data_IF_845199239961
#
_entry.id   IF_845199239961
#
_cell.length_a   1.000
_cell.length_b   1.000
_cell.length_c   1.000
_cell.angle_alpha   90.00
_cell.angle_beta   90.00
_cell.angle_gamma   90.00
#
_symmetry.space_group_name_H-M   'P 1'
#
loop_
_entity.id
_entity.type
_entity.pdbx_description
1 polymer ?
#
# COMPACT_ATOMS: atom_id res chain seq x y z
N UNK A 1 37.93 24.68 22.07
CA UNK A 1 36.20 24.52 20.94
C UNK A 1 36.34 23.04 20.69
N UNK A 2 37.46 22.52 20.34
CA UNK A 2 37.34 20.67 19.80
C UNK A 2 36.82 19.88 20.74
N UNK A 3 37.03 20.17 22.11
CA UNK A 3 36.11 19.36 22.86
C UNK A 3 34.74 19.45 22.95
N UNK A 4 34.30 20.67 22.54
CA UNK A 4 32.86 20.88 22.91
C UNK A 4 32.27 20.77 21.49
N UNK A 5 32.94 20.38 20.35
CA UNK A 5 32.19 19.68 18.89
C UNK A 5 32.66 18.16 19.37
N UNK A 6 33.65 17.71 19.83
CA UNK A 6 33.40 16.23 20.20
C UNK A 6 32.72 15.71 20.55
N UNK A 7 32.23 16.76 21.90
CA UNK A 7 30.98 16.57 22.41
C UNK A 7 29.47 16.84 21.87
N UNK A 8 29.39 17.69 21.39
CA UNK A 8 27.80 17.68 20.24
C UNK A 8 27.97 16.20 19.68
N UNK A 9 29.45 16.03 18.41
CA UNK A 9 29.52 14.94 17.81
C UNK A 9 29.29 13.42 18.44
N UNK A 10 29.93 13.36 19.76
CA UNK A 10 28.87 11.84 20.29
C UNK A 10 27.84 12.00 20.81
N UNK A 11 26.94 13.43 21.27
CA UNK A 11 25.72 13.17 21.52
C UNK A 11 25.04 12.98 19.86
N UNK A 12 25.27 13.73 18.63
CA UNK A 12 24.73 13.26 17.85
C UNK A 12 24.93 11.61 17.17
N UNK A 13 25.99 10.81 17.57
CA UNK A 13 25.80 9.47 17.24
C UNK A 13 25.11 9.03 18.68
N UNK A 14 25.06 9.47 19.30
CA UNK A 14 23.86 8.36 20.05
C UNK A 14 22.47 8.87 20.11
N UNK A 15 22.03 9.78 19.65
CA UNK A 15 21.18 10.12 18.81
C UNK A 15 20.81 9.32 17.38
N UNK A 16 21.39 8.79 16.96
CA UNK A 16 21.19 8.27 15.69
C UNK A 16 21.47 7.02 15.68
N UNK A 17 22.00 6.32 16.94
CA UNK A 17 21.63 5.12 17.36
C UNK A 17 20.97 4.33 18.18
N UNK A 18 20.07 5.72 18.75
CA UNK A 18 18.37 5.48 19.02
C UNK A 18 17.60 5.75 17.94
N UNK A 19 17.46 6.53 16.85
CA UNK A 19 17.03 6.30 16.10
C UNK A 19 16.85 5.20 15.01
N UNK A 20 17.77 4.16 14.82
CA UNK A 20 17.96 3.34 14.45
C UNK A 20 17.15 1.95 15.24
N UNK A 21 17.16 2.25 16.49
CA UNK A 21 16.49 1.23 17.36
C UNK A 21 14.70 1.53 17.01
N UNK A 22 14.61 3.23 17.12
CA UNK A 22 13.48 3.30 16.62
C UNK A 22 13.02 2.88 15.41
N UNK A 23 13.93 2.61 14.14
CA UNK A 23 13.57 2.07 12.99
C UNK A 23 13.62 1.04 12.94
N UNK A 24 14.09 0.39 13.70
CA UNK A 24 13.92 -1.61 13.60
C UNK A 24 12.76 -1.63 14.44
N UNK A 25 12.23 -0.86 15.38
CA UNK A 25 10.24 -1.13 16.06
C UNK A 25 9.55 -0.80 15.23
N UNK A 26 9.94 0.43 14.55
CA UNK A 26 9.15 0.75 13.53
C UNK A 26 8.19 -0.12 12.25
N UNK A 27 9.60 -1.03 11.73
CA UNK A 27 9.67 -1.80 10.44
C UNK A 27 8.89 -3.24 10.89
N UNK A 28 9.06 -3.51 12.10
CA UNK A 28 8.63 -4.75 12.95
C UNK A 28 6.74 -4.32 13.00
N UNK A 29 6.32 -3.00 13.83
CA UNK A 29 5.35 -2.66 13.58
C UNK A 29 4.55 -2.93 12.38
N UNK A 30 4.94 -2.18 11.49
CA UNK A 30 4.48 -1.67 10.44
C UNK A 30 4.65 -3.59 9.41
N UNK A 31 5.65 -4.35 9.93
CA UNK A 31 5.18 -5.54 9.31
C UNK A 31 3.96 -6.70 10.00
N UNK A 32 4.06 -6.30 11.23
CA UNK A 32 2.62 -7.22 11.80
C UNK A 32 1.26 -6.06 11.34
N UNK A 33 1.32 -5.33 11.01
CA UNK A 33 0.29 -4.31 11.04
C UNK A 33 0.09 -4.70 9.88
N UNK A 34 0.58 -4.84 8.35
CA UNK A 34 0.67 -5.13 7.14
C UNK A 34 -0.15 -6.51 7.11
N UNK A 35 0.52 -7.58 7.66
CA UNK A 35 0.23 -8.66 7.75
C UNK A 35 -1.19 -9.22 8.36
N UNK A 36 -2.00 -8.13 9.13
CA UNK A 36 -2.74 -7.73 9.96
C UNK A 36 -4.12 -7.59 9.19
N UNK A 37 -3.64 -6.37 8.41
CA UNK A 37 -4.51 -5.61 7.14
C UNK A 37 -4.34 -6.65 6.07
N UNK A 38 -3.89 -7.43 5.64
CA UNK A 38 -4.00 -8.10 4.46
C UNK A 38 -5.00 -9.15 5.11
N UNK A 39 -5.04 -9.90 5.51
CA UNK A 39 -6.11 -10.71 6.49
C UNK A 39 -7.37 -9.97 6.34
N UNK A 40 -7.96 -8.63 6.82
CA UNK A 40 -8.88 -8.22 7.24
C UNK A 40 -9.17 -7.45 6.17
N UNK A 41 -8.38 -7.12 4.99
CA UNK A 41 -9.06 -6.86 3.70
C UNK A 41 -9.79 -8.11 2.92
N UNK A 42 -8.94 -8.93 3.02
CA UNK A 42 -9.75 -10.28 2.13
C UNK A 42 -11.31 -10.47 3.10
N UNK A 43 -11.75 -9.98 4.48
CA UNK A 43 -12.68 -10.21 4.81
C UNK A 43 -13.59 -9.20 4.53
N UNK A 44 -13.34 -8.36 4.81
CA UNK A 44 -14.21 -6.58 4.61
C UNK A 44 -14.65 -6.95 3.12
N UNK A 45 -13.64 -7.21 2.07
CA UNK A 45 -13.52 -7.72 0.47
C UNK A 45 -14.84 -8.21 0.61
N UNK A 46 -14.97 -9.46 1.11
CA UNK A 46 -16.18 -10.53 1.08
C UNK A 46 -17.25 -9.96 2.00
N UNK A 47 -17.43 -9.24 2.74
CA UNK A 47 -18.83 -8.50 3.29
C UNK A 47 -19.03 -7.55 2.50
N UNK A 48 -18.40 -6.74 1.85
CA UNK A 48 -18.91 -5.44 0.89
C UNK A 48 -19.19 -6.01 -0.04
N UNK A 49 -18.85 -7.09 -0.79
CA UNK A 49 -19.27 -8.18 -1.93
C UNK A 49 -20.86 -8.78 -1.38
N UNK A 50 -20.72 -9.59 -0.59
CA UNK A 50 -22.01 -10.23 -0.15
C UNK A 50 -22.79 -8.87 0.15
N UNK A 51 -22.78 -7.82 0.99
CA UNK A 51 -24.01 -6.79 0.86
C UNK A 51 -24.23 -6.21 -0.46
N UNK A 52 -23.04 -5.82 -0.90
CA UNK A 52 -23.84 -5.62 -2.64
C UNK A 52 -24.37 -6.55 -3.25
N UNK A 53 -23.80 -7.56 -3.48
CA UNK A 53 -24.92 -8.94 -3.72
C UNK A 53 -26.21 -8.15 -3.55
N UNK A 54 -26.15 -8.99 -2.24
CA UNK A 54 -27.65 -9.55 -1.02
C UNK A 54 -28.65 -8.08 -1.34
N UNK A 55 -28.09 -7.05 -0.87
CA UNK A 55 -28.79 -5.29 -0.73
C UNK A 55 -28.83 -4.39 -1.71
N UNK A 56 -27.84 -4.82 -2.66
CA UNK A 56 -27.93 -3.51 -3.71
C UNK A 56 -28.36 -4.11 -4.86
N UNK A 57 -27.93 -5.32 -5.23
CA UNK A 57 -28.22 -6.40 -6.86
C UNK A 57 -29.01 -7.32 -6.33
N UNK A 58 -30.01 -7.85 -5.98
CA UNK A 58 -30.30 -9.03 -5.18
C UNK A 58 -30.83 -9.75 -6.75
N UNK A 59 -31.89 -8.90 -7.79
CA UNK A 59 -32.27 -9.64 -8.83
C UNK A 59 -31.00 -9.77 -9.79
N UNK A 60 -30.03 -9.13 -9.75
CA UNK A 60 -29.35 -9.48 -10.64
C UNK A 60 -28.36 -10.56 -10.60
N UNK A 61 -27.92 -10.69 -8.88
CA UNK A 61 -27.17 -11.97 -8.44
C UNK A 61 -28.19 -13.02 -8.40
N UNK A 62 -29.47 -12.85 -8.03
CA UNK A 62 -30.45 -14.10 -8.32
C UNK A 62 -30.65 -14.89 -9.92
N UNK A 63 -30.44 -13.71 -11.42
CA UNK A 63 -30.46 -13.80 -12.23
C UNK A 63 -28.94 -15.07 -12.57
N UNK A 64 -27.63 -14.87 -11.98
CA UNK A 64 -26.70 -15.32 -12.01
C UNK A 64 -27.21 -16.89 -11.89
N UNK A 65 -26.50 -17.70 -12.97
CA UNK A 65 -26.53 -19.07 -12.59
C UNK A 65 -25.57 -19.93 -11.26
N UNK A 66 -25.95 -20.68 -10.95
CA UNK A 66 -24.98 -21.58 -9.70
C UNK A 66 -23.52 -21.55 -9.77
N UNK A 67 -23.09 -21.78 -11.02
CA UNK A 67 -21.59 -21.72 -12.17
C UNK A 67 -21.10 -20.52 -11.61
N UNK A 68 -22.09 -19.21 -12.45
CA UNK A 68 -21.65 -17.99 -12.66
C UNK A 68 -21.58 -17.43 -10.65
N UNK A 69 -22.32 -17.66 -10.04
CA UNK A 69 -21.84 -17.65 -8.79
C UNK A 69 -20.76 -17.91 -7.65
N UNK A 70 -21.07 -19.22 -8.30
CA UNK A 70 -19.81 -19.71 -7.64
C UNK A 70 -18.34 -19.17 -8.09
N UNK A 71 -17.88 -19.05 -9.21
CA UNK A 71 -16.63 -18.19 -10.21
C UNK A 71 -16.70 -17.15 -9.31
N UNK A 72 -17.84 -16.24 -9.67
CA UNK A 72 -17.92 -15.03 -8.71
C UNK A 72 -17.26 -14.76 -7.87
N UNK A 73 -18.08 -15.69 -6.79
CA UNK A 73 -17.18 -16.23 -5.30
C UNK A 73 -16.25 -16.25 -5.03
N UNK A 74 -15.57 -17.21 -6.04
CA UNK A 74 -13.92 -17.43 -6.33
C UNK A 74 -13.09 -15.88 -7.03
N UNK A 75 -13.74 -15.59 -7.69
CA UNK A 75 -12.78 -15.01 -7.98
C UNK A 75 -12.53 -13.19 -7.02
N UNK A 76 -13.63 -13.20 -6.54
CA UNK A 76 -13.49 -12.40 -5.06
C UNK A 76 -12.27 -12.62 -4.79
N UNK A 77 -12.48 -13.96 -3.81
CA UNK A 77 -11.43 -14.28 -2.86
C UNK A 77 -10.19 -14.39 -3.22
N UNK A 78 -10.04 -15.21 -4.51
CA UNK A 78 -8.85 -14.59 -4.99
C UNK A 78 -7.82 -13.34 -5.28
N UNK A 79 -8.63 -12.23 -5.77
CA UNK A 79 -8.56 -10.88 -5.36
C UNK A 79 -8.04 -10.31 -4.33
N UNK A 80 -8.93 -10.68 -3.24
CA UNK A 80 -8.17 -9.95 -2.09
C UNK A 80 -7.04 -11.01 -1.20
N UNK A 81 -6.63 -12.28 -2.19
CA UNK A 81 -5.77 -12.75 -1.61
C UNK A 81 -4.19 -12.26 -2.18
N UNK A 82 -4.27 -12.15 -3.60
CA UNK A 82 -3.57 -11.22 -4.10
C UNK A 82 -3.09 -10.09 -3.49
N UNK A 83 -4.19 -9.30 -3.41
CA UNK A 83 -4.05 -7.82 -2.43
C UNK A 83 -3.05 -8.08 -1.12
N UNK A 84 -3.43 -9.22 -0.64
CA UNK A 84 -3.10 -9.20 0.59
C UNK A 84 -1.85 -9.77 0.71
N UNK A 85 -1.24 -10.39 -0.18
CA UNK A 85 0.04 -10.75 -1.07
C UNK A 85 0.93 -9.66 -1.46
N UNK A 86 0.09 -8.88 -2.17
CA UNK A 86 0.70 -6.91 -3.13
C UNK A 86 1.26 -6.24 -1.18
N UNK A 87 0.47 -6.71 -0.14
CA UNK A 87 0.91 -5.77 0.91
C UNK A 87 2.22 -5.74 1.37
N UNK A 88 2.31 -7.40 1.82
CA UNK A 88 3.14 -7.93 1.82
C UNK A 88 4.83 -7.46 1.06
N UNK A 89 4.98 -8.16 0.22
CA UNK A 89 6.14 -7.19 -0.41
C UNK A 89 6.49 -5.99 -0.45
N UNK A 90 5.86 -5.08 0.13
CA UNK A 90 6.55 -3.89 0.53
C UNK A 90 7.17 -3.97 1.74
N UNK A 91 6.99 -5.11 2.62
CA UNK A 91 7.82 -5.19 3.70
C UNK A 91 9.30 -5.97 3.47
N UNK A 92 8.57 -7.69 2.11
CA UNK A 92 9.87 -8.18 2.44
C UNK A 92 11.18 -7.64 1.48
N UNK A 93 10.89 -6.57 0.75
CA UNK A 93 11.86 -6.05 -0.55
C UNK A 93 12.85 -5.64 0.44
N UNK A 94 12.74 -5.49 1.91
CA UNK A 94 14.00 -5.21 3.11
C UNK A 94 14.55 -5.62 3.02
N UNK A 95 14.05 -7.71 3.62
CA UNK A 95 14.56 -8.73 3.59
C UNK A 95 15.67 -9.51 3.15
N UNK A 96 15.66 -9.26 1.77
CA UNK A 96 16.65 -10.20 0.58
C UNK A 96 17.95 -9.51 0.40
N UNK A 97 18.04 -8.50 1.35
CA UNK A 97 19.48 -7.56 0.43
C UNK A 97 20.19 -7.84 1.58
N UNK A 98 20.18 -8.93 2.73
CA UNK A 98 21.58 -9.67 3.51
C UNK A 98 22.02 -10.90 3.69
N UNK A 99 21.52 -11.44 2.30
CA UNK A 99 22.15 -13.03 2.40
C UNK A 99 22.50 -13.26 0.92
N UNK A 100 24.01 -12.02 0.24
CA UNK A 100 25.05 -13.28 -0.37
C UNK A 100 25.81 -12.87 -0.10
N UNK A 101 26.00 -13.76 0.89
CA UNK A 101 27.46 -13.43 1.21
C UNK A 101 28.59 -15.20 1.17
N UNK A 102 28.72 -15.62 -0.24
CA UNK A 102 30.12 -16.41 -0.47
C UNK A 102 30.04 -17.93 -0.76
N UNK A 103 30.54 -17.73 -2.34
CA UNK A 103 31.16 -19.01 -3.11
C UNK A 103 31.09 -20.33 -2.38
N UNK A 104 30.71 -20.71 -3.67
CA UNK A 104 32.01 -22.10 -3.98
C UNK A 104 30.95 -23.13 -4.41
N UNK A 105 30.96 -23.21 -5.78
CA UNK A 105 31.32 -25.01 -6.15
C UNK A 105 31.41 -24.47 -7.63
N UNK A 106 33.24 -25.15 -8.11
CA UNK A 106 33.80 -25.29 -9.27
C UNK A 106 33.16 -26.98 -9.57
N UNK A 107 32.42 -27.26 -10.89
CA UNK A 107 32.88 -28.71 -11.51
C UNK A 107 31.42 -28.22 -12.73
N UNK A 108 32.08 -27.97 -13.91
CA UNK A 108 32.84 -29.30 -14.84
C UNK A 108 32.06 -29.71 -15.61
N UNK A 109 32.71 -29.68 -16.82
CA UNK A 109 32.20 -30.86 -18.25
C UNK A 109 31.07 -31.17 -18.37
N UNK A 110 30.62 -31.16 -19.96
CA UNK A 110 29.60 -31.85 -20.53
C UNK A 110 29.78 -30.95 -22.20
N UNK A 111 30.21 -31.27 -23.25
CA UNK A 111 30.20 -31.20 -24.73
C UNK A 111 28.67 -32.14 -25.09
N UNK A 112 28.17 -31.39 -25.97
CA UNK A 112 28.32 -31.60 -27.14
C UNK A 112 26.77 -31.04 -27.83
N UNK A 113 27.45 -30.56 -29.19
CA UNK A 113 26.28 -30.38 -30.55
C UNK A 113 25.19 -31.16 -30.97
N UNK A 114 24.61 -30.88 -31.34
CA UNK A 114 23.62 -31.32 -32.61
C UNK A 114 22.39 -30.29 -33.52
N UNK A 115 22.70 -30.53 -34.86
CA UNK A 115 21.35 -29.32 -35.29
C UNK A 115 20.10 -30.76 -35.87
N UNK A 116 18.66 -30.36 -35.87
CA UNK A 116 18.04 -31.12 -36.22
C UNK A 116 16.50 -30.53 -36.09
N UNK A 117 15.67 -30.40 -37.11
CA UNK A 117 15.03 -29.56 -38.13
C UNK A 117 13.53 -30.37 -37.56
N UNK A 118 12.50 -30.05 -37.67
CA UNK A 118 11.21 -30.33 -38.12
C UNK A 118 9.90 -29.79 -37.02
N UNK A 119 8.94 -29.82 -38.50
CA UNK A 119 7.94 -29.09 -38.12
C UNK A 119 7.07 -29.71 -37.11
N UNK A 120 5.76 -29.58 -36.35
CA UNK A 120 4.28 -29.01 -36.80
C UNK A 120 3.56 -28.39 -35.27
N UNK A 121 2.47 -27.35 -35.60
CA UNK A 121 1.37 -27.42 -35.22
C UNK A 121 0.84 -27.21 -33.56
N UNK A 122 0.41 -25.99 -33.46
CA UNK A 122 -1.09 -25.28 -32.48
C UNK A 122 -0.98 -26.15 -31.30
N UNK A 123 -0.70 -25.81 -29.95
CA UNK A 123 -1.85 -25.25 -29.19
C UNK A 123 -1.67 -23.99 -28.35
N UNK A 124 -2.50 -22.93 -28.35
CA UNK A 124 -3.18 -22.01 -27.99
C UNK A 124 -2.38 -21.91 -26.22
N UNK A 125 -1.49 -21.57 -25.46
CA UNK A 125 -1.68 -21.16 -23.99
C UNK A 125 -0.82 -19.50 -24.07
N UNK A 126 -1.42 -19.07 -24.57
CA UNK A 126 -1.18 -17.48 -23.86
C UNK A 126 -1.45 -17.44 -22.42
N UNK A 127 -1.08 -18.18 -21.37
CA UNK A 127 -0.65 -17.67 -20.42
C UNK A 127 -0.18 -16.35 -20.24
N UNK A 128 -0.91 -15.22 -20.69
CA UNK A 128 -0.32 -14.10 -20.54
C UNK A 128 0.44 -13.77 -18.76
N UNK A 129 1.49 -13.96 -18.90
CA UNK A 129 2.67 -13.61 -17.84
C UNK A 129 2.42 -12.16 -18.38
N UNK A 130 1.36 -11.72 -17.32
CA UNK A 130 1.38 -9.79 -17.15
C UNK A 130 2.37 -10.06 -16.19
N UNK A 131 3.63 -9.39 -17.00
CA UNK A 131 5.03 -8.87 -16.40
C UNK A 131 4.32 -7.61 -15.71
N UNK A 132 4.91 -8.08 -14.61
CA UNK A 132 5.30 -7.40 -13.40
C UNK A 132 6.11 -6.59 -14.05
N UNK A 133 5.75 -5.04 -13.98
CA UNK A 133 6.42 -3.91 -13.69
C UNK A 133 7.58 -3.98 -12.62
N UNK A 134 8.84 -4.90 -12.69
CA UNK A 134 9.47 -5.04 -11.78
C UNK A 134 10.14 -4.27 -11.78
N UNK A 135 10.20 -3.07 -12.27
CA UNK A 135 11.12 -1.87 -12.28
C UNK A 135 11.00 -0.77 -10.83
N UNK A 136 10.09 -1.27 -9.94
CA UNK A 136 9.69 -0.49 -8.88
C UNK A 136 9.99 -1.18 -7.77
N UNK A 137 11.09 -1.93 -7.70
CA UNK A 137 11.25 -2.48 -6.87
C UNK A 137 13.24 -2.20 -5.95
N UNK A 138 12.67 -1.04 -6.51
CA UNK A 138 14.35 -0.23 -5.62
C UNK A 138 14.20 1.12 -4.78
N UNK A 139 12.71 0.90 -4.55
CA UNK A 139 12.29 1.75 -3.26
C UNK A 139 12.08 1.85 -2.11
N UNK A 140 12.50 1.30 -1.00
CA UNK A 140 12.20 0.62 0.25
C UNK A 140 13.53 0.94 1.25
N UNK A 141 14.55 1.30 0.39
CA UNK A 141 15.87 1.25 1.69
C UNK A 141 15.65 2.69 2.38
N UNK A 142 14.95 2.40 3.66
CA UNK A 142 15.28 3.89 4.42
C UNK A 142 16.77 3.95 4.81
N UNK A 143 17.38 4.92 5.20
CA UNK A 143 18.24 5.18 6.09
C UNK A 143 17.68 5.26 7.16
N UNK A 144 18.34 4.11 8.42
CA UNK A 144 17.41 3.78 9.72
C UNK A 144 18.06 4.91 10.78
N UNK A 145 19.36 5.52 9.98
CA UNK A 145 19.92 6.65 11.06
C UNK A 145 19.46 7.99 10.79
N UNK A 146 18.57 8.38 9.33
CA UNK A 146 17.74 9.53 9.58
C UNK A 146 16.37 9.85 9.50
N UNK A 147 15.99 10.22 10.34
CA UNK A 147 14.70 10.75 10.54
C UNK A 147 13.86 11.13 9.15
N UNK A 148 14.35 11.88 8.60
CA UNK A 148 13.63 12.63 7.45
C UNK A 148 13.52 11.06 6.31
N UNK A 149 14.28 10.24 6.12
CA UNK A 149 14.11 9.24 5.26
C UNK A 149 12.98 7.97 5.82
N UNK A 150 12.91 7.82 7.36
CA UNK A 150 12.06 6.93 7.29
C UNK A 150 10.75 7.38 7.75
N UNK A 151 10.69 9.13 7.91
CA UNK A 151 9.21 9.65 7.90
C UNK A 151 8.72 9.23 6.10
N UNK A 152 9.63 9.60 5.04
CA UNK A 152 9.79 9.70 3.75
C UNK A 152 9.12 7.86 3.02
N UNK A 153 9.65 6.77 3.71
CA UNK A 153 9.41 4.87 3.86
C UNK A 153 8.09 5.51 4.51
N UNK A 154 8.01 5.34 5.55
CA UNK A 154 6.64 5.28 6.11
C UNK A 154 5.02 6.01 5.42
N UNK A 155 5.85 7.66 4.50
CA UNK A 155 4.68 7.92 3.73
C UNK A 155 4.30 7.07 2.74
N UNK A 156 5.31 6.70 2.03
CA UNK A 156 5.29 5.85 0.80
C UNK A 156 4.67 4.47 0.71
N UNK A 157 4.76 3.96 2.24
CA UNK A 157 4.09 2.48 2.62
C UNK A 157 2.38 2.76 3.14
N UNK A 158 2.43 4.16 3.44
CA UNK A 158 0.94 4.04 3.42
C UNK A 158 0.06 4.31 2.31
N UNK A 159 1.21 5.55 1.38
CA UNK A 159 0.23 5.55 -0.23
C UNK A 159 0.24 4.48 -0.64
N UNK A 160 0.80 3.60 -0.69
CA UNK A 160 1.09 1.55 -1.75
C UNK A 160 -0.10 1.03 -0.90
N UNK A 161 -0.35 1.08 0.43
CA UNK A 161 -1.25 0.62 1.06
C UNK A 161 -2.64 0.95 0.54
N UNK A 162 -2.81 2.46 0.52
CA UNK A 162 -4.05 3.37 -0.04
C UNK A 162 -4.27 2.85 -1.42
N UNK A 163 -3.59 3.00 -2.36
CA UNK A 163 -3.33 2.40 -3.61
C UNK A 163 -3.82 1.21 -3.63
N UNK A 164 -3.31 0.43 -3.27
CA UNK A 164 -3.40 -1.39 -3.43
C UNK A 164 -5.26 -1.15 -2.70
N UNK A 165 -5.37 -0.47 -2.04
CA UNK A 165 -7.22 -0.53 -1.85
C UNK A 165 -8.06 -0.09 -2.88
N UNK A 166 -7.57 1.21 -3.19
CA UNK A 166 -8.25 1.61 -4.39
C UNK A 166 -8.07 0.35 -6.04
N UNK A 167 -7.22 -0.04 -6.23
CA UNK A 167 -7.03 -0.69 -7.14
C UNK A 167 -7.92 -2.07 -7.20
N UNK A 168 -7.79 -2.72 -6.13
CA UNK A 168 -8.44 -3.84 -4.83
C UNK A 168 -10.11 -3.49 -5.30
N UNK A 169 -10.67 -2.27 -5.22
CA UNK A 169 -12.16 -1.79 -4.77
C UNK A 169 -12.48 -1.71 -6.47
N UNK A 170 -11.61 -1.04 -7.54
CA UNK A 170 -11.37 -1.32 -8.63
C UNK A 170 -11.84 -2.51 -9.68
N UNK A 171 -11.20 -3.39 -9.35
CA UNK A 171 -11.20 -4.75 -9.87
C UNK A 171 -12.15 -5.41 -9.64
N UNK A 172 -12.75 -5.63 -7.80
CA UNK A 172 -14.23 -5.90 -7.54
C UNK A 172 -15.34 -5.32 -8.37
N UNK A 173 -15.14 -4.29 -8.80
CA UNK A 173 -16.31 -3.29 -9.22
C UNK A 173 -15.99 -3.96 -10.62
N UNK A 174 -15.34 -4.15 -11.61
CA UNK A 174 -14.91 -4.67 -12.66
C UNK A 174 -15.09 -5.90 -12.76
N UNK A 175 -14.87 -7.15 -11.85
CA UNK A 175 -15.43 -8.37 -11.85
C UNK A 175 -17.25 -8.43 -11.58
N UNK A 176 -17.78 -7.50 -10.68
CA UNK A 176 -18.94 -7.31 -10.75
C UNK A 176 -19.61 -7.17 -12.16
N UNK A 177 -19.48 -6.03 -12.37
CA UNK A 177 -19.80 -5.48 -14.09
C UNK A 177 -19.77 -6.76 -14.97
N UNK A 178 -18.68 -7.30 -14.96
CA UNK A 178 -18.62 -8.46 -16.16
C UNK A 178 -19.51 -9.28 -15.70
N UNK A 179 -19.33 -9.88 -14.35
CA UNK A 179 -20.98 -10.89 -14.33
C UNK A 179 -22.31 -9.87 -13.91
N UNK A 180 -22.65 -9.28 -14.64
CA UNK A 180 -23.53 -8.17 -14.76
C UNK A 180 -24.78 -7.64 -12.93
N UNK A 181 -23.79 -8.19 -12.17
CA UNK A 181 -24.53 -7.36 -11.32
C UNK A 181 -24.63 -6.03 -10.70
N UNK A 182 -23.36 -5.16 -11.72
CA UNK A 182 -23.47 -4.10 -11.29
C UNK A 182 -23.83 -3.48 -12.90
N UNK A 183 -24.23 -2.59 -12.98
CA UNK A 183 -24.83 -1.69 -14.30
C UNK A 183 -23.41 -1.62 -14.88
N UNK A 184 -23.89 -1.66 -16.46
CA UNK A 184 -22.27 -1.57 -17.12
C UNK A 184 -21.98 0.10 -17.45
N UNK A 185 -23.08 0.88 -17.11
CA UNK A 185 -22.98 2.44 -17.18
C UNK A 185 -22.65 3.02 -15.53
N UNK A 186 -21.19 2.57 -15.31
CA UNK A 186 -20.51 3.02 -14.61
C UNK A 186 -19.41 4.33 -14.52
N UNK A 187 -19.84 5.73 -14.62
CA UNK A 187 -18.81 6.85 -15.15
C UNK A 187 -17.60 6.49 -14.22
N UNK A 188 -16.80 5.76 -14.36
CA UNK A 188 -15.90 5.63 -14.02
C UNK A 188 -15.22 7.15 -12.90
N UNK A 189 -14.62 8.05 -13.55
CA UNK A 189 -14.35 9.46 -12.83
C UNK A 189 -15.12 9.68 -12.22
N UNK A 190 -16.50 9.55 -12.03
CA UNK A 190 -17.49 10.23 -11.43
C UNK A 190 -17.28 9.36 -9.69
N UNK A 191 -17.17 7.64 -9.88
CA UNK A 191 -16.64 6.94 -9.07
C UNK A 191 -15.33 7.82 -8.30
N UNK A 192 -14.25 7.35 -8.76
CA UNK A 192 -13.02 8.00 -8.40
C UNK A 192 -13.07 9.43 -7.78
N UNK A 193 -13.87 10.38 -8.16
CA UNK A 193 -14.25 11.37 -7.38
C UNK A 193 -14.76 11.21 -6.33
N UNK A 194 -15.48 10.50 -5.74
CA UNK A 194 -16.81 10.24 -4.98
C UNK A 194 -15.81 9.71 -4.03
N UNK A 195 -15.06 8.49 -4.44
CA UNK A 195 -14.10 7.77 -3.36
C UNK A 195 -12.95 8.51 -3.29
N UNK A 196 -12.50 9.72 -3.86
CA UNK A 196 -11.49 10.53 -2.75
C UNK A 196 -12.14 11.30 -2.01
N UNK A 197 -13.47 11.81 -2.65
CA UNK A 197 -14.06 13.13 -1.36
C UNK A 197 -14.53 11.97 0.05
N UNK A 198 -14.76 10.88 -0.38
CA UNK A 198 -15.49 9.66 0.87
C UNK A 198 -14.55 9.74 1.61
N UNK A 199 -13.06 9.42 1.44
CA UNK A 199 -11.43 9.44 1.73
C UNK A 199 -11.45 10.84 2.64
N UNK A 200 -11.79 11.78 1.64
CA UNK A 200 -11.25 13.02 2.07
C UNK A 200 -11.90 13.66 3.30
N UNK A 201 -13.11 13.36 3.43
CA UNK A 201 -14.24 13.43 4.62
C UNK A 201 -14.27 12.31 5.35
N UNK A 202 -13.51 13.01 6.66
CA UNK A 202 -13.74 11.80 7.61
C UNK A 202 -15.08 11.48 8.41
N UNK A 203 -15.67 11.89 8.19
CA UNK A 203 -17.28 11.57 8.26
C UNK A 203 -17.69 10.21 8.51
N UNK A 204 -18.47 9.62 9.30
CA UNK A 204 -18.89 8.31 9.04
C UNK A 204 -20.18 8.17 8.21
N UNK A 205 -19.55 7.76 6.74
CA UNK A 205 -20.64 8.05 5.96
C UNK A 205 -22.08 6.78 6.53
N UNK A 206 -22.74 7.41 6.32
CA UNK A 206 -24.51 6.67 6.70
C UNK A 206 -24.60 5.38 5.85
N UNK A 207 -24.13 4.01 6.15
CA UNK A 207 -24.34 2.93 4.99
C UNK A 207 -23.04 1.55 5.67
N UNK A 208 -23.36 0.36 4.99
CA UNK A 208 -22.48 -0.46 5.10
C UNK A 208 -21.13 0.04 4.98
N UNK A 209 -20.17 -0.60 6.14
CA UNK A 209 -18.67 -0.69 5.32
C UNK A 209 -18.40 -0.74 3.94
N UNK A 210 -17.38 -0.13 3.78
CA UNK A 210 -16.46 -0.41 2.71
C UNK A 210 -17.54 -0.77 1.40
N UNK A 211 -18.71 0.47 1.52
CA UNK A 211 -19.61 0.41 -0.25
C UNK A 211 -19.89 1.85 0.24
N UNK A 212 -19.81 2.84 -1.27
CA UNK A 212 -20.04 4.13 -1.83
C UNK A 212 -21.52 4.12 -2.29
N UNK A 213 -22.31 5.25 -2.21
CA UNK A 213 -23.83 4.83 -2.30
C UNK A 213 -23.98 6.25 -3.33
N UNK A 214 -23.72 6.31 -4.30
CA UNK A 214 -24.38 7.49 -5.12
C UNK A 214 -25.70 7.35 -5.78
N UNK A 215 -26.05 9.17 -5.77
CA UNK A 215 -27.28 9.27 -6.46
C UNK A 215 -26.94 10.02 -8.03
N UNK A 216 -26.99 9.51 -9.20
CA UNK A 216 -26.64 10.25 -9.96
C UNK A 216 -27.59 10.28 -11.02
N UNK A 217 -28.33 11.70 -12.00
CA UNK A 217 -29.00 11.89 -12.33
C UNK A 217 -28.51 11.33 -13.68
N UNK A 218 -28.87 10.98 -14.37
CA UNK A 218 -28.85 10.03 -15.84
C UNK A 218 -29.65 10.49 -16.92
N UNK A 219 -29.45 11.22 -17.83
CA UNK A 219 -30.26 12.06 -19.31
C UNK A 219 -30.67 10.55 -20.21
N UNK A 220 -31.84 9.83 -19.71
CA UNK A 220 -32.18 8.86 -20.92
C UNK A 220 -32.75 9.44 -21.76
N UNK A 221 -32.47 9.53 -22.68
CA UNK A 221 -33.03 9.83 -24.15
C UNK A 221 -34.67 9.42 -24.21
N UNK A 222 -34.96 8.53 -23.90
CA UNK A 222 -36.16 7.33 -24.48
C UNK A 222 -37.61 7.24 -23.20
N UNK A 223 -37.20 7.89 -22.22
CA UNK A 223 -38.39 7.51 -21.66
C UNK A 223 -38.85 8.93 -20.37
N UNK A 224 -39.69 9.61 -20.83
CA UNK A 224 -40.87 10.44 -20.13
C UNK A 224 -40.50 10.96 -18.80
N UNK A 225 -40.39 12.47 -18.55
CA UNK A 225 -40.94 13.09 -17.52
C UNK A 225 -40.49 12.93 -15.80
N UNK A 226 -39.99 11.72 -15.60
CA UNK A 226 -39.50 11.42 -14.07
C UNK A 226 -38.27 11.83 -14.11
N UNK A 227 -37.52 12.82 -13.72
CA UNK A 227 -36.28 12.84 -13.25
C UNK A 227 -35.07 11.69 -12.99
N UNK A 228 -34.66 11.42 -13.57
CA UNK A 228 -33.98 10.13 -13.98
C UNK A 228 -32.62 9.87 -13.02
N UNK A 229 -33.03 10.20 -11.23
CA UNK A 229 -31.81 10.06 -10.32
C UNK A 229 -31.85 8.09 -10.32
N UNK A 230 -30.59 7.55 -10.77
CA UNK A 230 -30.25 6.09 -10.23
C UNK A 230 -29.45 6.46 -9.53
N UNK A 231 -29.72 5.46 -8.17
CA UNK A 231 -28.82 4.95 -7.16
C UNK A 231 -27.87 4.06 -7.82
N UNK A 232 -27.07 3.95 -7.54
CA UNK A 232 -25.46 3.31 -8.00
C UNK A 232 -24.89 3.06 -6.20
N UNK A 233 -24.31 1.77 -6.27
CA UNK A 233 -23.87 1.46 -4.93
C UNK A 233 -22.69 0.50 -5.09
N UNK A 234 -21.73 0.85 -5.12
CA UNK A 234 -20.05 0.47 -5.56
C UNK A 234 -19.12 -0.01 -4.56
N UNK A 235 -18.17 -1.31 -4.76
CA UNK A 235 -17.13 -1.67 -3.20
C UNK A 235 -16.77 -0.31 -3.28
N UNK A 236 -16.03 0.33 -2.15
CA UNK A 236 -14.79 1.62 -1.90
C UNK A 236 -14.43 0.96 -0.51
N UNK A 237 -13.45 0.19 -0.51
CA UNK A 237 -12.79 -0.13 0.86
C UNK A 237 -11.75 0.75 0.79
N UNK A 238 -12.55 1.21 2.34
CA UNK A 238 -11.99 2.42 3.48
C UNK A 238 -10.90 1.80 4.06
N UNK A 239 -9.35 2.42 3.71
CA UNK A 239 -8.31 1.83 5.59
C UNK A 239 -8.72 2.23 6.76
N UNK A 240 -9.77 3.33 6.95
CA UNK A 240 -10.17 3.72 8.14
C UNK A 240 -11.08 2.63 8.44
N UNK A 241 -12.29 2.27 7.49
CA UNK A 241 -13.34 1.63 8.04
C UNK A 241 -12.93 0.02 8.59
N UNK A 242 -11.88 -0.38 7.61
CA UNK A 242 -11.16 -2.01 7.58
C UNK A 242 -10.29 -1.55 9.49
N UNK A 243 -9.77 -0.62 9.62
CA UNK A 243 -8.92 -0.63 10.66
C UNK A 243 -9.81 -0.53 11.96
N UNK A 244 -11.00 -0.29 11.79
CA UNK A 244 -11.97 0.76 12.97
C UNK A 244 -12.62 -0.90 13.13
N UNK A 245 -12.54 -1.65 11.87
CA UNK A 245 -13.95 -3.20 12.22
C UNK A 245 -13.03 -3.97 12.91
N UNK A 246 -11.59 -3.60 13.22
CA UNK A 246 -10.60 -4.81 13.59
C UNK A 246 -10.11 -4.22 15.12
N UNK A 247 -10.18 -4.69 15.98
CA UNK A 247 -9.62 -4.53 17.59
C UNK A 247 -8.09 -4.77 17.21
N UNK A 248 -7.59 -5.56 16.91
CA UNK A 248 -6.35 -5.72 16.38
C UNK A 248 -4.92 -4.77 15.90
N UNK A 249 -5.62 -4.82 14.58
CA UNK A 249 -5.71 -3.37 13.34
C UNK A 249 -5.41 -1.87 14.12
N UNK A 250 -6.71 -1.72 15.00
CA UNK A 250 -6.37 -0.65 16.05
C UNK A 250 -5.74 -0.44 17.16
N UNK A 251 -5.59 -1.93 17.42
CA UNK A 251 -4.20 -1.75 18.26
C UNK A 251 -2.75 -1.60 17.74
N UNK A 252 -2.35 -2.28 16.56
CA UNK A 252 -1.31 -1.89 16.24
C UNK A 252 -0.97 -0.37 15.47
N UNK A 253 -2.09 -0.26 15.08
CA UNK A 253 -1.91 1.56 14.28
C UNK A 253 -2.11 2.38 15.39
N UNK A 254 -2.07 1.67 16.84
CA UNK A 254 -2.06 3.26 18.04
C UNK A 254 -0.70 2.69 18.45
N UNK A 255 0.19 1.89 17.98
CA UNK A 255 1.90 1.43 18.69
C UNK A 255 2.49 2.47 17.24
N UNK A 256 1.84 1.98 16.62
CA UNK A 256 2.66 2.46 15.24
C UNK A 256 2.34 4.21 15.60
N UNK A 257 1.60 4.94 15.83
CA UNK A 257 1.67 6.24 16.13
C UNK A 257 2.37 6.62 17.56
N UNK A 258 2.94 5.82 18.87
CA UNK A 258 3.45 5.96 19.19
C UNK A 258 4.76 6.11 19.20
N UNK A 259 5.15 5.17 18.14
CA UNK A 259 6.73 5.16 17.62
C UNK A 259 6.86 6.39 17.02
N UNK A 260 5.70 6.66 16.16
CA UNK A 260 6.15 8.41 15.66
C UNK A 260 6.13 9.29 16.26
N UNK A 261 5.69 9.19 17.11
CA UNK A 261 5.48 10.35 17.91
C UNK A 261 7.04 10.85 19.08
N UNK A 262 7.78 9.45 19.15
CA UNK A 262 8.72 9.32 19.43
C UNK A 262 10.16 9.53 18.35
N UNK A 263 9.89 8.71 17.70
CA UNK A 263 10.98 9.52 16.33
C UNK A 263 10.89 10.84 15.76
N UNK A 264 9.75 11.73 15.88
CA UNK A 264 9.59 13.15 15.87
C UNK A 264 9.89 13.76 16.82
N UNK A 265 9.97 13.32 18.04
CA UNK A 265 10.89 13.90 19.03
C UNK A 265 12.40 13.90 19.20
N UNK A 266 12.90 12.58 18.94
CA UNK A 266 14.25 12.54 18.93
C UNK A 266 14.48 13.21 17.12
N UNK A 267 14.14 13.25 16.19
CA UNK A 267 14.14 13.75 14.94
C UNK A 267 14.27 15.42 15.33
N UNK A 268 13.52 15.89 16.06
CA UNK A 268 14.01 17.29 16.06
C UNK A 268 15.22 17.66 16.98
N UNK A 269 15.70 16.73 18.21
CA UNK A 269 16.74 17.12 19.03
C UNK A 269 17.66 16.48 18.00
N UNK A 270 18.01 15.97 17.26
CA UNK A 270 18.95 15.58 15.95
C UNK A 270 19.25 16.85 14.97
N UNK A 271 17.98 17.19 14.64
CA UNK A 271 18.28 18.57 14.06
C UNK A 271 19.20 19.86 14.66
N UNK A 272 18.44 20.06 16.11
CA UNK A 272 19.07 20.85 16.88
C UNK A 272 19.99 20.64 17.18
N UNK A 273 21.06 19.75 17.39
CA UNK A 273 22.49 18.95 17.80
C UNK A 273 23.09 19.13 16.10
N UNK A 274 22.68 19.07 15.25
CA UNK A 274 23.01 19.22 13.65
C UNK A 274 23.51 20.51 13.43
N UNK A 275 22.35 21.37 14.17
CA UNK A 275 23.25 22.75 13.88
C UNK A 275 23.85 23.55 14.78
N UNK A 276 23.90 23.19 16.10
CA UNK A 276 25.01 23.36 17.06
C UNK A 276 25.95 23.25 16.57
N UNK A 277 26.43 22.00 15.94
CA UNK A 277 27.75 20.88 15.21
C UNK A 277 27.53 22.51 14.22
N UNK A 278 27.23 23.20 13.49
CA UNK A 278 27.01 23.54 12.06
C UNK A 278 27.68 24.71 12.59
N UNK A 279 27.28 25.43 14.00
CA UNK A 279 27.33 26.62 13.88
C UNK A 279 28.93 27.01 14.53
N UNK A 280 29.08 25.74 15.93
CA UNK A 280 30.89 25.40 16.18
C UNK A 280 31.52 25.33 15.24
N UNK A 281 31.45 24.72 14.59
CA UNK A 281 32.32 24.50 13.07
C UNK A 281 32.77 25.67 12.40
N UNK A 282 31.91 26.29 11.67
CA UNK A 282 31.57 27.84 11.36
C UNK A 282 32.35 28.82 12.34
N UNK A 283 32.06 29.13 13.73
CA UNK A 283 32.66 29.91 14.31
C UNK A 283 34.29 29.50 14.93
N UNK A 284 34.50 28.50 15.34
CA UNK A 284 36.04 27.56 14.58
C UNK A 284 36.30 27.89 13.33
N UNK A 285 36.37 27.58 12.40
CA UNK A 285 36.70 28.25 11.07
C UNK A 285 37.06 29.77 10.79
N UNK A 286 36.14 30.46 11.18
CA UNK A 286 36.33 32.42 11.13
C UNK A 286 37.19 32.37 11.85
N UNK A 287 37.38 32.19 13.36
CA UNK A 287 38.59 32.31 14.03
C UNK A 287 39.96 31.61 13.57
N UNK A 288 39.78 30.79 12.67
CA UNK A 288 40.93 30.14 12.52
C UNK A 288 41.52 31.11 11.25
N UNK A 289 40.44 31.48 10.54
CA UNK A 289 41.12 32.48 8.98
C UNK A 289 40.80 33.86 9.37
N UNK A 290 40.64 34.48 10.50
CA UNK A 290 40.71 35.98 11.55
C UNK A 290 42.16 35.83 11.37
N UNK A 291 42.49 36.63 10.50
CA UNK A 291 44.38 37.75 10.73
C UNK A 291 44.12 39.04 10.94
N UNK A 292 45.05 39.63 11.81
CA UNK A 292 45.13 40.75 12.12
C UNK A 292 46.60 41.17 11.41
N UNK A 293 46.83 42.25 10.23
CA UNK A 293 47.67 42.88 9.81
C UNK A 293 48.19 43.91 10.16
#
# INVERSE_FOLDING_TARGET
MARAIERIERDIAALEEAIRAIAVELQRAYASYLNTLGLAVRKQLILASYHLCTQGYPENFLHLSLNQRQQLQQAIRKLGQLAAEQLLIYIKSEESGKDEGDEGDEGDEGDEGDEGDEENEEVTSSSSSLFLDTSNSQYLTANTSDPIELAKWQQKLEEAAQEILKKLSHDANLLLQKAGVLPKKLPEPILAAAAAASEASAEVMPGPPNLLNLVIEIENEQQSEDSGLTQIMAINLRLGEIEFADVTLSSERRQIRSILVQLNKLGREYKKRYKEKAVAEAEAAWRASWFEN
#
